data_IF_998064160688
#
_entry.id   IF_998064160688
#
_cell.length_a   1.000
_cell.length_b   1.000
_cell.length_c   1.000
_cell.angle_alpha   90.00
_cell.angle_beta   90.00
_cell.angle_gamma   90.00
#
_symmetry.space_group_name_H-M   'P 1'
#
loop_
_entity.id
_entity.type
_entity.pdbx_description
1 polymer ?
#
# COMPACT_ATOMS: atom_id res chain seq x y z
N UNK A 1 19.25 10.10 14.42
CA UNK A 1 18.19 8.76 13.82
C UNK A 1 16.93 9.66 13.90
N UNK A 2 16.18 10.28 15.21
CA UNK A 2 14.94 10.74 15.14
C UNK A 2 14.44 11.66 14.24
N UNK A 3 15.32 12.56 14.22
CA UNK A 3 15.15 13.42 13.02
C UNK A 3 15.03 13.05 11.67
N UNK A 4 15.61 12.51 11.32
CA UNK A 4 15.73 11.76 10.09
C UNK A 4 14.29 10.55 9.78
N UNK A 5 14.08 10.10 10.59
CA UNK A 5 12.69 9.38 10.73
C UNK A 5 11.54 10.08 10.65
N UNK A 6 11.35 11.43 11.38
CA UNK A 6 10.08 12.45 11.36
C UNK A 6 10.45 13.30 9.41
N UNK A 7 11.44 13.72 9.33
CA UNK A 7 11.78 14.48 8.04
C UNK A 7 11.45 13.04 6.48
N UNK A 8 12.26 11.45 6.91
CA UNK A 8 11.11 10.61 5.89
C UNK A 8 10.31 10.52 5.85
N UNK A 9 9.43 10.63 7.01
CA UNK A 9 7.82 10.21 6.99
C UNK A 9 6.99 11.81 6.54
N UNK A 10 7.50 12.69 7.43
CA UNK A 10 6.64 13.89 6.47
C UNK A 10 7.21 13.92 5.21
N UNK A 11 7.86 14.03 5.08
CA UNK A 11 8.20 13.62 3.08
C UNK A 11 8.11 13.03 2.47
N UNK A 12 7.11 12.01 3.03
CA UNK A 12 6.39 10.68 2.37
C UNK A 12 4.91 11.22 2.37
N UNK A 13 4.23 12.05 3.33
CA UNK A 13 2.89 12.67 3.35
C UNK A 13 3.20 13.86 2.40
N UNK A 14 3.92 14.65 2.32
CA UNK A 14 3.87 16.02 1.21
C UNK A 14 4.07 15.30 -0.16
N UNK A 15 4.82 14.04 -0.65
CA UNK A 15 4.71 13.60 -2.00
C UNK A 15 3.08 12.68 -2.23
N UNK A 16 2.69 12.21 -0.53
CA UNK A 16 1.15 12.03 -1.28
C UNK A 16 0.39 12.74 -1.52
N UNK A 17 0.69 14.04 -1.03
CA UNK A 17 -0.43 15.32 -1.07
C UNK A 17 -0.16 15.67 -3.21
N UNK A 18 1.15 15.73 -3.02
CA UNK A 18 0.76 16.22 -4.66
C UNK A 18 0.53 14.63 -5.31
N UNK A 19 1.02 13.76 -4.92
CA UNK A 19 0.13 12.55 -5.84
C UNK A 19 -1.27 12.74 -5.88
N UNK A 20 -1.61 13.28 -4.82
CA UNK A 20 -3.48 13.13 -4.86
C UNK A 20 -4.15 14.29 -6.08
N UNK A 21 -3.01 15.13 -5.59
CA UNK A 21 -2.92 16.74 -6.80
C UNK A 21 -2.71 16.10 -8.06
N UNK A 22 -2.10 15.22 -8.58
CA UNK A 22 -1.72 14.83 -10.28
C UNK A 22 -3.17 13.82 -10.22
N UNK A 23 -3.85 12.95 -9.36
CA UNK A 23 -4.65 12.13 -9.44
C UNK A 23 -5.54 12.97 -9.94
N UNK A 24 -6.17 14.08 -9.36
CA UNK A 24 -7.30 15.01 -9.32
C UNK A 24 -7.45 15.84 -9.99
N UNK A 25 -5.98 15.96 -10.64
CA UNK A 25 -5.40 17.14 -11.40
C UNK A 25 -5.73 18.37 -10.96
N UNK A 26 -5.32 18.93 -9.81
CA UNK A 26 -5.16 19.85 -8.95
C UNK A 26 -4.40 21.09 -9.81
N UNK A 27 -4.50 22.64 -9.75
CA UNK A 27 -3.81 23.06 -10.64
C UNK A 27 -2.06 23.13 -9.78
N UNK A 28 -2.33 23.30 -8.25
CA UNK A 28 -1.07 23.19 -7.85
C UNK A 28 -0.10 21.54 -7.55
N UNK A 29 -0.23 21.10 -8.21
CA UNK A 29 0.34 19.82 -8.70
C UNK A 29 0.90 19.44 -10.68
N UNK A 30 -0.09 20.08 -10.94
CA UNK A 30 -0.11 19.63 -12.76
C UNK A 30 0.84 21.40 -13.18
N UNK A 31 0.82 22.06 -12.62
CA UNK A 31 1.71 23.11 -12.69
C UNK A 31 3.51 22.78 -12.29
N UNK A 32 3.79 21.91 -11.52
CA UNK A 32 5.38 21.10 -11.74
C UNK A 32 5.52 20.33 -12.75
N UNK A 33 4.33 19.50 -13.20
CA UNK A 33 5.03 18.96 -14.47
C UNK A 33 5.38 19.93 -15.34
N UNK A 34 6.05 19.71 -16.30
CA UNK A 34 7.24 20.62 -17.27
C UNK A 34 6.37 21.11 -18.07
N UNK A 35 5.29 20.17 -18.98
CA UNK A 35 4.29 20.74 -20.02
C UNK A 35 3.10 20.18 -19.64
N UNK A 36 1.79 20.39 -20.26
CA UNK A 36 0.42 20.16 -20.10
C UNK A 36 0.60 18.64 -20.40
N UNK A 37 -0.60 17.79 -20.25
CA UNK A 37 -0.44 16.55 -20.36
C UNK A 37 -2.18 15.69 -20.02
N UNK A 38 -2.34 14.60 -20.85
CA UNK A 38 -3.39 14.18 -20.62
C UNK A 38 -3.90 13.32 -19.64
N UNK A 39 -5.25 13.11 -18.83
CA UNK A 39 -5.80 12.27 -17.84
C UNK A 39 -5.17 11.34 -17.37
N UNK A 40 -4.76 10.32 -18.06
CA UNK A 40 -4.16 9.20 -17.64
C UNK A 40 -2.77 9.76 -17.95
N UNK A 41 -1.46 10.39 -18.26
CA UNK A 41 -0.48 10.51 -17.71
C UNK A 41 -0.63 11.40 -16.79
N UNK A 42 -1.47 12.22 -16.33
CA UNK A 42 -1.55 13.08 -14.63
C UNK A 42 -1.44 11.74 -13.82
N UNK A 43 -2.81 10.94 -13.91
CA UNK A 43 -2.94 9.48 -13.00
C UNK A 43 -2.01 8.53 -13.07
N UNK A 44 -1.27 8.21 -14.04
CA UNK A 44 0.12 7.79 -14.19
C UNK A 44 1.11 7.95 -13.12
N UNK A 45 1.59 9.69 -13.00
CA UNK A 45 2.73 10.17 -12.43
C UNK A 45 2.32 10.16 -10.86
N UNK A 46 0.83 10.52 -10.62
CA UNK A 46 0.21 10.49 -9.31
C UNK A 46 0.26 9.23 -9.04
N UNK A 47 0.16 7.94 -9.65
CA UNK A 47 0.22 6.32 -8.88
C UNK A 47 1.81 6.24 -8.77
N UNK A 48 2.55 6.89 -9.33
CA UNK A 48 4.35 6.70 -8.90
C UNK A 48 4.34 7.25 -7.72
N UNK A 49 3.87 8.32 -7.38
CA UNK A 49 4.01 9.30 -6.52
C UNK A 49 3.32 8.98 -5.47
N UNK A 50 2.51 8.24 -5.35
CA UNK A 50 1.81 7.45 -4.58
C UNK A 50 3.00 6.26 -3.96
N UNK A 51 3.12 5.52 -5.03
CA UNK A 51 4.49 4.17 -4.92
C UNK A 51 5.58 4.98 -3.80
N UNK A 52 5.76 5.79 -4.46
CA UNK A 52 7.29 6.48 -3.71
C UNK A 52 6.78 7.02 -2.12
N UNK A 53 5.97 7.72 -1.92
CA UNK A 53 5.03 7.93 -1.16
C UNK A 53 5.22 6.53 0.04
N UNK A 54 4.58 5.31 -0.35
CA UNK A 54 4.63 4.14 0.25
C UNK A 54 6.09 3.82 1.23
N UNK A 55 6.37 3.63 0.23
CA UNK A 55 7.98 3.85 0.62
C UNK A 55 8.59 4.09 1.51
N UNK A 56 8.37 5.92 1.52
CA UNK A 56 9.24 6.76 2.60
C UNK A 56 8.43 6.80 3.47
N UNK A 57 7.32 6.45 3.54
CA UNK A 57 6.72 6.50 4.66
C UNK A 57 6.70 5.34 6.00
N UNK A 58 6.98 3.80 5.26
CA UNK A 58 7.27 2.56 5.58
C UNK A 58 8.86 2.87 5.91
N UNK A 59 9.83 3.19 5.80
CA UNK A 59 11.37 3.78 6.36
C UNK A 59 11.09 4.45 7.33
N UNK A 60 10.37 5.74 6.82
CA UNK A 60 10.42 6.84 8.06
C UNK A 60 9.42 6.10 9.53
N UNK A 61 8.28 5.32 8.98
CA UNK A 61 7.83 4.87 10.63
C UNK A 61 8.86 3.41 10.93
N UNK A 62 9.46 2.79 10.19
CA UNK A 62 10.31 1.49 10.41
C UNK A 62 11.72 2.22 10.83
N UNK A 63 12.07 3.23 10.71
CA UNK A 63 13.62 3.62 10.28
C UNK A 63 14.69 2.13 9.79
N UNK A 64 14.16 1.75 8.85
CA UNK A 64 14.76 1.19 8.21
C UNK A 64 15.47 1.29 7.18
N UNK A 65 16.40 2.29 7.10
CA UNK A 65 17.40 2.72 6.05
C UNK A 65 18.22 2.32 5.57
N UNK A 66 18.52 0.94 5.61
CA UNK A 66 19.31 0.34 5.23
C UNK A 66 18.85 -0.27 3.89
N UNK A 67 17.37 0.12 3.96
CA UNK A 67 16.39 0.01 2.26
C UNK A 67 16.27 0.52 1.40
N UNK A 68 16.93 2.22 2.02
CA UNK A 68 17.40 3.11 1.43
C UNK A 68 18.24 3.13 -0.15
N UNK A 69 19.33 2.08 0.43
CA UNK A 69 19.90 2.06 -1.47
C UNK A 69 19.04 1.96 -2.63
N UNK A 70 18.27 0.70 -3.02
CA UNK A 70 17.64 0.71 -3.69
C UNK A 70 16.67 1.86 -4.50
N UNK A 71 16.03 2.41 -3.43
CA UNK A 71 15.31 3.76 -3.64
C UNK A 71 15.96 4.68 -4.39
N UNK A 72 17.40 5.09 -3.78
CA UNK A 72 18.54 6.30 -3.94
C UNK A 72 19.09 5.94 -5.42
N UNK A 73 18.85 4.48 -5.77
CA UNK A 73 19.94 4.20 -7.00
C UNK A 73 18.23 4.02 -7.91
N UNK A 74 17.28 4.08 -7.90
CA UNK A 74 16.35 4.50 -8.89
C UNK A 74 16.22 5.70 -8.86
N UNK A 75 16.08 6.70 -7.85
CA UNK A 75 15.69 8.28 -8.21
C UNK A 75 17.19 8.99 -8.91
N UNK A 76 18.71 8.52 -8.27
CA UNK A 76 19.12 8.75 -9.27
C UNK A 76 19.52 8.46 -10.57
N UNK A 77 19.13 7.23 -11.39
CA UNK A 77 19.24 7.32 -12.72
C UNK A 77 18.28 7.47 -13.27
N UNK A 78 16.75 7.78 -12.78
CA UNK A 78 15.18 8.48 -13.39
C UNK A 78 16.09 10.45 -13.32
N UNK A 79 17.17 10.50 -12.35
CA UNK A 79 17.06 12.04 -12.27
C UNK A 79 18.33 12.44 -12.93
N UNK A 80 19.26 11.76 -13.45
CA UNK A 80 20.46 11.43 -14.30
C UNK A 80 19.77 11.55 -15.70
N UNK A 81 18.87 10.54 -16.29
CA UNK A 81 18.09 10.41 -17.42
C UNK A 81 17.48 11.52 -18.03
N UNK A 82 16.63 11.87 -17.05
CA UNK A 82 15.99 13.12 -17.53
C UNK A 82 16.36 14.27 -17.38
N UNK A 83 17.56 14.81 -16.54
CA UNK A 83 18.50 15.45 -16.61
C UNK A 83 19.11 15.63 -18.37
N UNK A 84 19.50 14.48 -18.26
CA UNK A 84 20.15 14.88 -19.80
C UNK A 84 19.29 14.75 -20.68
N UNK A 85 18.07 14.57 -20.89
CA UNK A 85 16.83 14.80 -21.91
C UNK A 85 16.32 16.35 -21.75
N UNK A 86 16.69 16.89 -20.70
CA UNK A 86 16.13 18.08 -20.14
C UNK A 86 16.96 19.15 -21.21
N UNK A 87 18.18 18.74 -20.66
CA UNK A 87 19.54 19.67 -21.20
C UNK A 87 19.47 19.50 -23.06
N UNK A 88 18.90 18.26 -23.34
CA UNK A 88 18.66 17.92 -25.08
C UNK A 88 17.32 18.93 -25.44
N UNK A 89 16.35 18.80 -24.42
CA UNK A 89 15.41 19.93 -25.22
C UNK A 89 15.86 21.18 -24.83
N UNK A 90 16.90 21.62 -24.31
CA UNK A 90 17.28 23.17 -24.17
C UNK A 90 17.63 23.58 -24.84
N UNK A 91 18.57 21.94 -25.51
CA UNK A 91 19.69 22.38 -27.06
C UNK A 91 18.83 22.33 -27.99
N UNK A 92 17.60 22.20 -28.00
CA UNK A 92 16.55 22.40 -29.24
C UNK A 92 15.50 23.52 -29.18
N UNK A 93 16.18 24.72 -28.68
CA UNK A 93 15.15 25.74 -28.33
C UNK A 93 14.33 25.93 -27.27
N UNK A 94 14.29 25.05 -26.06
CA UNK A 94 12.94 24.97 -25.39
C UNK A 94 14.16 25.52 -24.35
N UNK A 95 14.83 26.94 -23.51
CA UNK A 95 15.00 27.15 -23.16
C UNK A 95 15.07 27.27 -21.11
N UNK A 96 13.59 26.99 -21.33
CA UNK A 96 12.78 26.79 -19.84
C UNK A 96 13.47 25.29 -19.44
N UNK A 97 13.37 24.13 -20.08
CA UNK A 97 14.14 23.56 -19.67
C UNK A 97 15.11 23.16 -18.80
N UNK A 98 16.22 24.16 -19.05
CA UNK A 98 17.57 24.04 -18.25
C UNK A 98 17.49 24.16 -17.03
N UNK A 99 16.21 24.47 -16.34
CA UNK A 99 15.96 24.55 -14.73
C UNK A 99 15.60 23.65 -14.47
N UNK A 100 15.14 22.36 -15.05
CA UNK A 100 14.49 21.01 -14.73
C UNK A 100 15.99 20.27 -15.37
N UNK A 101 16.54 20.36 -16.13
CA UNK A 101 18.00 19.85 -16.50
C UNK A 101 19.05 20.05 -14.39
N UNK A 102 18.91 20.87 -14.57
CA UNK A 102 19.86 21.40 -12.88
C UNK A 102 19.42 21.06 -11.92
N UNK A 103 18.05 20.84 -11.63
CA UNK A 103 17.55 20.18 -10.60
C UNK A 103 17.58 18.66 -10.58
N UNK A 104 17.33 17.81 -12.05
CA UNK A 104 18.02 16.69 -11.81
C UNK A 104 19.21 16.34 -11.77
N UNK A 105 20.78 17.44 -12.18
CA UNK A 105 21.79 17.27 -11.69
C UNK A 105 21.88 17.38 -10.00
N UNK A 106 21.57 18.21 -9.34
CA UNK A 106 21.08 18.47 -7.97
C UNK A 106 20.49 17.49 -7.45
N UNK A 107 19.23 16.81 -7.66
CA UNK A 107 19.08 15.48 -7.56
C UNK A 107 19.54 14.04 -7.54
N UNK A 108 20.27 14.23 -8.62
CA UNK A 108 21.32 12.63 -9.16
C UNK A 108 22.22 13.05 -7.88
N UNK A 109 22.89 13.70 -7.97
CA UNK A 109 24.08 14.12 -6.65
C UNK A 109 23.71 13.64 -5.31
N UNK A 110 22.23 14.63 -4.99
CA UNK A 110 21.52 13.90 -3.50
C UNK A 110 21.45 12.42 -3.62
N UNK A 111 20.88 12.16 -4.65
CA UNK A 111 21.07 10.38 -4.54
C UNK A 111 21.77 9.83 -4.31
N UNK A 112 22.61 9.88 -5.23
CA UNK A 112 23.92 9.27 -5.25
C UNK A 112 24.51 9.18 -3.92
N UNK A 113 25.14 10.46 -3.29
CA UNK A 113 25.36 10.70 -1.80
C UNK A 113 24.29 9.61 -0.69
N UNK A 114 23.44 9.67 -0.69
CA UNK A 114 22.30 8.93 0.01
C UNK A 114 22.73 7.50 0.08
N UNK A 115 22.92 7.30 -1.62
CA UNK A 115 22.96 6.00 -2.05
C UNK A 115 24.19 5.06 -1.28
N UNK A 116 25.44 6.02 -1.36
CA UNK A 116 26.78 5.75 -0.66
C UNK A 116 26.57 5.81 0.90
N UNK A 117 26.04 6.76 1.41
CA UNK A 117 25.66 6.80 2.74
C UNK A 117 24.74 5.82 3.38
N UNK A 118 23.74 5.34 2.55
CA UNK A 118 22.61 4.00 3.14
C UNK A 118 23.56 2.77 3.44
N UNK A 119 24.66 2.61 2.01
CA UNK A 119 25.34 1.29 2.49
C UNK A 119 26.17 0.99 3.58
N UNK A 120 26.24 2.09 4.17
CA UNK A 120 26.74 1.96 5.81
C UNK A 120 25.93 1.57 6.57
N UNK A 121 24.56 1.39 6.32
CA UNK A 121 23.82 1.51 7.29
C UNK A 121 23.13 -0.04 7.56
N UNK A 122 23.59 -1.28 8.33
CA UNK A 122 23.19 -2.39 7.63
C UNK A 122 21.58 -2.72 7.78
N UNK A 123 20.82 -3.64 6.85
CA UNK A 123 19.43 -3.73 6.98
C UNK A 123 18.96 -4.46 9.15
N UNK A 124 18.24 -4.00 9.51
CA UNK A 124 18.00 -4.54 10.51
C UNK A 124 17.25 -6.38 10.49
N UNK A 125 16.57 -6.64 9.25
CA UNK A 125 16.45 -7.31 8.61
C UNK A 125 16.83 -8.25 7.66
N UNK A 126 17.24 -9.64 7.92
CA UNK A 126 17.95 -10.42 6.90
C UNK A 126 17.44 -11.65 6.52
N UNK A 127 16.12 -11.79 6.67
CA UNK A 127 15.70 -12.80 6.44
C UNK A 127 15.49 -12.96 4.27
N UNK A 128 15.74 -14.32 3.63
CA UNK A 128 15.89 -13.96 2.64
C UNK A 128 14.51 -13.80 1.81
N UNK A 129 14.74 -13.22 0.74
CA UNK A 129 13.51 -13.31 0.06
C UNK A 129 12.92 -14.42 -0.50
N UNK A 130 11.63 -14.66 -0.69
CA UNK A 130 10.89 -15.29 -0.98
C UNK A 130 10.84 -15.76 -2.37
N UNK A 131 11.19 -17.29 -2.94
CA UNK A 131 11.75 -17.86 -4.07
C UNK A 131 10.38 -16.79 -5.73
N UNK A 132 9.27 -16.52 -4.89
CA UNK A 132 8.29 -15.89 -6.04
C UNK A 132 8.59 -14.84 -6.41
N UNK A 133 8.68 -14.03 -5.38
CA UNK A 133 9.07 -13.30 -5.55
C UNK A 133 10.19 -12.47 -6.18
N UNK A 134 11.43 -13.34 -5.68
CA UNK A 134 12.41 -13.36 -7.01
C UNK A 134 12.46 -13.34 -8.07
N UNK A 135 11.52 -14.39 -8.89
CA UNK A 135 11.42 -15.15 -10.38
C UNK A 135 10.64 -13.45 -10.42
N UNK A 136 9.64 -13.17 -9.55
CA UNK A 136 8.74 -11.90 -10.11
C UNK A 136 9.67 -10.79 -10.69
N UNK A 137 10.63 -10.42 -9.54
CA UNK A 137 11.66 -9.17 -10.02
C UNK A 137 12.49 -9.24 -10.75
N UNK A 138 12.83 -10.37 -11.60
CA UNK A 138 13.57 -10.87 -12.89
C UNK A 138 12.76 -10.42 -14.23
N UNK A 139 11.84 -10.95 -13.66
CA UNK A 139 10.33 -10.67 -15.05
C UNK A 139 10.48 -9.20 -15.31
N UNK A 140 10.12 -8.34 -13.83
CA UNK A 140 9.69 -6.70 -13.94
C UNK A 140 11.17 -5.82 -14.33
N UNK A 141 12.02 -6.71 -13.84
CA UNK A 141 13.77 -6.11 -14.49
C UNK A 141 12.94 -6.22 -15.99
N UNK A 142 13.38 -7.31 -16.52
CA UNK A 142 13.43 -7.33 -18.22
C UNK A 142 12.29 -6.91 -18.84
N UNK A 143 11.41 -6.97 -18.28
CA UNK A 143 9.87 -6.01 -18.73
C UNK A 143 10.10 -4.36 -18.72
N UNK A 144 10.84 -4.05 -17.73
CA UNK A 144 11.19 -2.43 -17.16
C UNK A 144 12.13 -2.04 -18.23
N UNK A 145 13.53 -2.60 -18.39
CA UNK A 145 14.32 -2.44 -19.46
C UNK A 145 14.00 -2.19 -20.73
N UNK A 146 12.66 -3.30 -21.38
CA UNK A 146 12.36 -3.58 -22.53
C UNK A 146 11.18 -2.32 -22.55
N UNK A 147 10.30 -2.24 -21.69
CA UNK A 147 9.38 -1.30 -21.78
C UNK A 147 9.71 0.20 -21.87
N UNK A 148 10.77 0.71 -21.12
CA UNK A 148 12.01 1.54 -20.68
C UNK A 148 12.50 2.13 -22.34
N UNK A 149 13.56 1.45 -22.46
CA UNK A 149 13.91 1.55 -23.38
C UNK A 149 12.87 1.74 -24.85
N UNK A 150 12.08 1.13 -24.96
CA UNK A 150 11.08 1.65 -26.17
C UNK A 150 10.23 2.92 -26.26
N UNK A 151 9.64 3.20 -24.62
CA UNK A 151 9.21 4.59 -24.28
C UNK A 151 10.49 5.78 -24.87
N UNK A 152 11.76 5.92 -24.55
CA UNK A 152 12.89 6.28 -25.01
C UNK A 152 13.10 6.83 -26.23
N UNK A 153 13.04 5.48 -27.15
CA UNK A 153 12.80 5.82 -28.39
C UNK A 153 11.29 5.79 -28.62
N UNK A 154 10.44 6.30 -28.25
CA UNK A 154 9.16 6.85 -28.74
C UNK A 154 8.29 5.59 -29.57
N UNK A 155 8.20 4.42 -28.83
CA UNK A 155 7.33 3.68 -29.17
C UNK A 155 5.82 3.52 -28.90
N UNK A 156 5.14 3.92 -29.22
CA UNK A 156 3.73 4.03 -28.79
C UNK A 156 2.72 2.93 -27.56
N UNK A 157 4.08 2.11 -26.97
CA UNK A 157 3.65 1.10 -26.29
C UNK A 157 2.14 1.16 -24.94
N UNK A 158 2.38 2.56 -24.60
CA UNK A 158 0.96 2.99 -23.59
C UNK A 158 -0.58 2.81 -24.25
N UNK A 159 -1.24 2.35 -23.07
CA UNK A 159 -2.69 2.07 -23.43
C UNK A 159 -3.51 3.19 -23.87
N UNK A 160 -2.79 4.38 -24.33
CA UNK A 160 -3.09 5.99 -24.25
C UNK A 160 -2.52 6.51 -25.22
N UNK A 161 -3.02 7.74 -25.90
CA UNK A 161 -1.81 8.22 -26.93
C UNK A 161 -0.91 9.05 -25.81
N UNK A 162 0.36 9.25 -25.53
CA UNK A 162 0.95 10.10 -25.00
C UNK A 162 1.47 11.05 -25.84
N UNK A 163 2.43 12.01 -25.35
CA UNK A 163 2.91 13.24 -25.24
C UNK A 163 4.29 12.36 -25.45
N UNK A 164 4.94 12.86 -27.25
CA UNK A 164 6.38 12.31 -27.22
C UNK A 164 7.10 12.87 -26.26
N UNK A 165 7.49 13.59 -24.93
CA UNK A 165 8.00 14.22 -24.03
C UNK A 165 8.25 12.83 -23.11
N UNK A 166 7.00 13.00 -22.54
CA UNK A 166 6.14 12.54 -21.56
C UNK A 166 6.82 10.89 -21.57
N UNK A 167 6.75 10.39 -22.50
CA UNK A 167 6.63 9.17 -23.07
C UNK A 167 8.49 8.93 -22.91
N UNK A 168 9.49 10.16 -23.04
CA UNK A 168 10.97 9.87 -22.70
C UNK A 168 11.17 9.90 -21.03
N UNK A 169 10.52 11.11 -20.88
CA UNK A 169 10.64 11.42 -19.27
C UNK A 169 9.85 9.45 -18.26
N UNK A 170 9.07 9.44 -19.23
CA UNK A 170 8.17 7.87 -18.44
C UNK A 170 9.11 6.59 -18.70
N UNK A 171 9.74 6.68 -20.03
CA UNK A 171 10.80 5.45 -19.94
C UNK A 171 12.15 5.42 -19.10
N UNK A 172 12.69 7.09 -18.81
CA UNK A 172 13.30 7.04 -17.55
C UNK A 172 12.92 6.05 -16.45
N UNK A 173 11.70 7.07 -16.56
CA UNK A 173 11.31 6.39 -14.54
C UNK A 173 11.22 4.65 -14.54
N UNK A 174 10.36 4.23 -15.47
CA UNK A 174 10.57 2.49 -15.79
C UNK A 174 12.17 2.22 -15.49
N UNK A 175 13.21 2.64 -16.13
CA UNK A 175 14.61 2.70 -16.06
C UNK A 175 15.21 2.56 -14.61
N UNK A 176 14.88 3.78 -13.98
CA UNK A 176 15.21 4.00 -12.88
C UNK A 176 14.44 2.93 -11.73
N UNK A 177 13.02 2.11 -11.70
CA UNK A 177 12.13 1.52 -11.93
C UNK A 177 13.33 0.26 -11.53
N UNK A 178 14.20 -0.47 -12.60
CA UNK A 178 14.62 -1.48 -13.35
C UNK A 178 15.81 -1.54 -12.22
N UNK A 179 16.55 -0.40 -11.58
CA UNK A 179 17.45 -0.60 -10.91
C UNK A 179 17.05 -0.83 -9.85
N UNK A 180 16.45 -0.40 -9.12
CA UNK A 180 15.78 -0.27 -7.71
C UNK A 180 15.62 -2.25 -7.97
N UNK A 181 14.58 -2.78 -9.03
CA UNK A 181 14.44 -3.96 -8.41
C UNK A 181 16.00 -4.58 -8.54
N UNK A 182 17.03 -4.72 -9.56
CA UNK A 182 18.49 -4.98 -9.82
C UNK A 182 18.94 -4.70 -8.78
N UNK A 183 18.76 -3.66 -7.89
CA UNK A 183 19.68 -3.63 -6.44
C UNK A 183 18.61 -4.73 -5.55
N UNK A 184 17.81 -4.79 -5.54
CA UNK A 184 17.03 -5.84 -4.73
C UNK A 184 17.33 -7.26 -4.93
N UNK A 185 18.01 -7.69 -6.06
CA UNK A 185 18.09 -8.79 -6.27
C UNK A 185 19.63 -8.99 -6.03
N UNK A 186 20.87 -8.42 -6.09
CA UNK A 186 21.97 -7.96 -5.71
C UNK A 186 22.11 -8.38 -4.37
N UNK A 187 20.62 -7.46 -3.59
CA UNK A 187 20.86 -8.21 -2.17
C UNK A 187 19.75 -8.53 -1.74
N UNK A 188 19.39 -10.35 -1.86
CA UNK A 188 18.07 -10.41 -1.76
C UNK A 188 17.20 -10.96 -0.53
N UNK A 189 17.19 -9.75 0.30
CA UNK A 189 16.73 -9.80 1.52
C UNK A 189 15.67 -9.05 1.58
N UNK A 190 14.26 -9.65 2.41
CA UNK A 190 13.17 -9.22 2.42
C UNK A 190 12.50 -7.35 2.45
N UNK A 191 13.44 -6.99 3.61
CA UNK A 191 13.21 -5.67 3.65
C UNK A 191 13.78 -4.89 2.37
N UNK A 192 14.32 -5.39 1.43
CA UNK A 192 14.58 -4.66 0.05
C UNK A 192 13.43 -4.88 -1.10
N UNK A 193 12.92 -6.11 -0.65
CA UNK A 193 11.21 -6.32 -1.59
C UNK A 193 10.61 -5.60 -0.76
N UNK A 194 10.29 -5.06 0.26
CA UNK A 194 9.57 -4.67 1.03
C UNK A 194 8.89 -3.62 0.68
N UNK A 195 9.98 -2.55 0.44
CA UNK A 195 9.56 -1.24 0.00
C UNK A 195 9.04 -1.43 -1.70
N UNK A 196 9.63 -2.41 -2.38
CA UNK A 196 9.02 -2.04 -3.75
C UNK A 196 7.61 -2.85 -4.07
N UNK A 197 7.36 -3.86 -2.81
CA UNK A 197 5.97 -4.41 -2.92
C UNK A 197 4.97 -3.37 -2.31
N UNK A 198 5.19 -2.44 -1.44
CA UNK A 198 4.42 -1.60 -0.85
C UNK A 198 4.00 -0.22 -2.13
N UNK A 199 5.01 -0.03 -2.85
CA UNK A 199 5.32 0.69 -3.85
C UNK A 199 4.28 -0.05 -5.05
N UNK A 200 4.33 -0.96 -5.55
CA UNK A 200 3.26 -1.89 -6.36
C UNK A 200 1.92 -1.71 -5.70
N UNK A 201 1.95 -2.05 -4.56
CA UNK A 201 0.11 -1.91 -3.84
C UNK A 201 -0.34 -0.57 -4.02
N UNK A 202 0.40 0.56 -3.46
CA UNK A 202 0.18 1.53 -3.54
C UNK A 202 -0.27 2.36 -5.43
N UNK A 203 0.73 2.02 -6.31
CA UNK A 203 0.62 2.26 -7.75
C UNK A 203 -0.39 1.74 -8.43
N UNK A 204 -0.62 0.08 -7.86
CA UNK A 204 -1.86 -1.04 -8.95
C UNK A 204 -3.22 -0.55 -7.85
N UNK A 205 -3.13 0.24 -6.85
CA UNK A 205 -4.19 0.09 -6.73
C UNK A 205 -5.09 1.51 -7.11
N UNK A 206 -4.41 2.65 -7.58
CA UNK A 206 -4.53 3.77 -8.25
C UNK A 206 -5.00 3.30 -9.66
N UNK A 207 -4.11 2.76 -10.55
CA UNK A 207 -4.42 2.37 -11.90
C UNK A 207 -5.50 1.25 -11.98
N UNK A 208 -5.42 0.23 -11.42
CA UNK A 208 -6.37 -0.96 -11.87
C UNK A 208 -7.90 -0.57 -12.66
N UNK A 209 -8.15 0.21 -11.60
CA UNK A 209 -10.18 0.22 -11.96
C UNK A 209 -10.02 1.27 -13.06
N UNK A 210 -9.08 2.72 -13.36
CA UNK A 210 -9.54 3.69 -14.38
C UNK A 210 -8.77 2.91 -15.28
N UNK A 211 -7.98 1.71 -15.85
CA UNK A 211 -7.62 0.64 -16.41
C UNK A 211 -8.64 -0.14 -17.11
N UNK A 212 -9.19 -1.03 -16.07
CA UNK A 212 -10.79 -1.76 -16.35
C UNK A 212 -11.71 -0.61 -17.24
N UNK A 213 -11.99 0.53 -17.08
CA UNK A 213 -12.57 1.38 -17.28
C UNK A 213 -12.62 1.98 -19.09
N UNK A 214 -10.79 1.93 -19.12
CA UNK A 214 -10.74 2.02 -20.38
C UNK A 214 -10.96 1.15 -21.50
N UNK A 215 -11.13 -0.61 -20.71
CA UNK A 215 -11.10 -1.50 -22.32
C UNK A 215 -12.32 -1.15 -23.00
N UNK A 216 -13.60 -0.56 -22.74
CA UNK A 216 -14.34 -0.58 -23.78
C UNK A 216 -14.22 0.95 -24.78
N UNK A 217 -13.68 1.66 -24.06
CA UNK A 217 -13.29 2.97 -25.12
C UNK A 217 -11.08 3.31 -26.21
N UNK A 218 -10.49 2.24 -25.69
CA UNK A 218 -9.33 1.79 -26.08
C UNK A 218 -9.38 1.97 -27.57
N UNK A 219 -8.33 2.69 -28.43
CA UNK A 219 -8.36 2.43 -29.99
C UNK A 219 -8.11 0.94 -29.91
N UNK A 220 -8.44 0.44 -30.69
CA UNK A 220 -8.30 -1.01 -31.15
C UNK A 220 -6.34 -1.17 -31.47
N UNK A 221 -5.83 -0.15 -31.98
CA UNK A 221 -4.66 -0.39 -32.26
C UNK A 221 -3.78 -0.61 -30.62
N UNK A 222 -4.40 0.02 -29.81
CA UNK A 222 -3.95 0.08 -28.30
C UNK A 222 -4.51 -1.20 -27.35
N UNK A 223 -5.55 -1.80 -27.48
CA UNK A 223 -6.23 -2.80 -26.69
C UNK A 223 -5.24 -3.99 -26.60
N UNK A 224 -4.36 -4.29 -27.24
CA UNK A 224 -3.09 -5.35 -26.66
C UNK A 224 -2.33 -4.73 -25.46
N UNK A 225 -1.69 -3.60 -25.63
CA UNK A 225 -1.05 -3.03 -24.58
C UNK A 225 -2.03 -2.74 -23.14
N UNK A 226 -2.98 -2.60 -23.69
CA UNK A 226 -4.03 -2.30 -22.62
C UNK A 226 -4.33 -3.65 -21.74
N UNK A 227 -4.42 -4.57 -22.45
CA UNK A 227 -4.71 -5.99 -21.58
C UNK A 227 -3.33 -6.39 -20.95
N UNK A 228 -2.21 -6.45 -21.53
CA UNK A 228 -1.16 -6.87 -21.07
C UNK A 228 -0.59 -5.55 -19.79
N UNK A 229 -0.78 -4.42 -20.01
CA UNK A 229 -0.42 -3.58 -19.01
C UNK A 229 -1.92 -4.15 -17.56
N UNK A 230 -2.83 -3.98 -17.35
CA UNK A 230 -3.72 -4.28 -17.11
C UNK A 230 -3.73 -6.21 -16.15
N UNK A 231 -2.92 -7.05 -17.01
CA UNK A 231 -2.85 -7.93 -16.48
C UNK A 231 -1.63 -8.24 -15.61
N UNK A 232 -0.61 -7.26 -15.94
CA UNK A 232 1.05 -7.27 -15.02
C UNK A 232 0.44 -6.24 -13.78
N UNK A 233 -0.55 -5.12 -13.62
CA UNK A 233 -1.04 -4.19 -12.38
C UNK A 233 -1.79 -5.65 -11.49
N UNK A 234 -2.57 -6.22 -12.11
CA UNK A 234 -3.21 -7.27 -11.85
C UNK A 234 -2.61 -8.41 -11.05
N UNK A 235 -1.29 -8.73 -11.83
CA UNK A 235 -0.33 -9.93 -11.11
C UNK A 235 0.55 -9.43 -9.94
N UNK A 236 1.03 -7.59 -10.23
CA UNK A 236 1.82 -7.31 -9.52
C UNK A 236 1.19 -6.61 -8.09
N UNK A 237 0.29 -6.44 -7.75
CA UNK A 237 -1.22 -6.10 -7.30
C UNK A 237 -1.24 -7.67 -6.39
N UNK A 238 -1.47 -8.13 -6.76
CA UNK A 238 -1.69 -10.14 -6.26
C UNK A 238 -0.72 -10.71 -5.57
N UNK A 239 0.48 -10.08 -6.66
CA UNK A 239 1.70 -10.61 -5.66
C UNK A 239 2.08 -9.49 -4.36
N UNK A 240 1.55 -8.11 -4.40
CA UNK A 240 1.79 -7.28 -3.30
C UNK A 240 0.95 -7.84 -2.32
N UNK A 241 -0.38 -7.77 -2.51
CA UNK A 241 -1.39 -8.66 -1.70
C UNK A 241 -1.36 -9.65 -0.57
N UNK A 242 -0.17 -10.55 -1.59
CA UNK A 242 0.38 -11.37 -0.61
C UNK A 242 1.44 -11.04 0.74
N UNK A 243 2.18 -9.92 0.23
CA UNK A 243 3.00 -9.36 1.52
C UNK A 243 2.98 -9.44 3.01
N UNK A 244 1.67 -9.94 2.99
CA UNK A 244 1.12 -9.91 4.65
C UNK A 244 1.38 -11.75 4.85
N UNK A 245 1.34 -12.54 4.24
CA UNK A 245 1.55 -13.61 4.42
C UNK A 245 3.19 -14.09 4.73
N UNK A 246 3.77 -13.18 3.93
CA UNK A 246 5.49 -13.30 4.41
C UNK A 246 5.72 -12.45 5.53
N UNK A 247 5.16 -11.03 5.93
CA UNK A 247 5.69 -10.36 7.38
C UNK A 247 5.41 -11.05 8.60
N UNK A 248 6.28 -11.47 9.07
CA UNK A 248 5.97 -11.90 11.02
C UNK A 248 5.49 -10.82 11.30
N UNK A 249 4.02 -11.51 12.11
CA UNK A 249 3.65 -11.03 13.51
C UNK A 249 4.16 -10.20 14.37
N UNK A 250 3.70 -8.66 14.37
CA UNK A 250 3.92 -7.84 15.41
C UNK A 250 5.10 -8.09 16.27
N UNK A 251 5.79 -7.18 16.94
CA UNK A 251 6.44 -6.41 17.09
C UNK A 251 6.31 -7.11 19.02
N UNK A 252 4.91 -7.39 19.30
CA UNK A 252 4.22 -7.70 20.36
C UNK A 252 4.51 -8.93 20.91
N UNK A 253 5.45 -9.69 20.27
CA UNK A 253 6.32 -10.81 20.17
C UNK A 253 7.54 -11.29 20.66
N UNK A 254 7.92 -10.15 20.43
CA UNK A 254 9.38 -9.74 20.91
C UNK A 254 9.19 -9.30 22.88
N UNK A 255 8.53 -8.20 22.98
CA UNK A 255 7.63 -8.15 23.84
C UNK A 255 7.47 -9.45 25.24
N UNK A 256 6.72 -10.53 24.36
CA UNK A 256 6.47 -11.69 25.26
C UNK A 256 7.17 -12.40 25.25
N UNK A 257 8.52 -12.69 24.05
CA UNK A 257 9.68 -13.46 24.18
C UNK A 257 10.22 -12.87 25.73
N UNK A 258 10.87 -11.21 25.45
CA UNK A 258 11.56 -10.61 27.12
C UNK A 258 10.70 -11.12 28.04
N UNK A 259 9.68 -11.47 28.06
CA UNK A 259 8.66 -10.97 29.65
C UNK A 259 8.42 -12.70 29.65
N UNK A 260 8.73 -13.40 28.77
CA UNK A 260 8.56 -15.34 29.02
C UNK A 260 10.00 -15.35 29.80
N UNK A 261 11.33 -14.57 29.38
CA UNK A 261 12.83 -14.92 29.68
C UNK A 261 12.96 -14.24 30.66
N UNK A 262 12.30 -13.23 31.32
CA UNK A 262 12.70 -12.54 32.83
C UNK A 262 11.84 -13.08 34.03
N UNK A 263 11.16 -14.49 33.72
CA UNK A 263 10.60 -15.21 34.81
C UNK A 263 11.92 -15.93 35.93
N UNK A 264 12.99 -16.15 35.42
CA UNK A 264 14.09 -16.90 36.03
C UNK A 264 15.24 -16.14 36.32
N UNK A 265 14.98 -14.85 37.29
CA UNK A 265 15.74 -14.02 38.83
C UNK A 265 15.32 -13.41 39.80
N UNK A 266 14.21 -14.89 40.47
CA UNK A 266 14.52 -14.56 41.78
C UNK A 266 14.86 -16.01 42.73
N UNK A 267 15.41 -15.71 43.55
CA UNK A 267 16.07 -16.57 44.66
C UNK A 267 16.60 -18.33 44.55
N UNK A 268 17.58 -18.51 44.71
CA UNK A 268 18.10 -19.51 44.99
C UNK A 268 17.92 -20.35 46.45
N UNK A 269 17.23 -21.92 46.49
CA UNK A 269 17.42 -22.44 47.22
C UNK A 269 17.07 -24.04 47.27
N UNK A 270 17.82 -24.55 47.47
CA UNK A 270 17.88 -26.40 47.51
C UNK A 270 16.84 -26.93 46.09
N UNK A 271 17.24 -28.21 45.99
CA UNK A 271 16.11 -29.38 45.25
C UNK A 271 15.47 -30.17 46.28
N UNK A 272 14.30 -30.26 46.11
CA UNK A 272 13.17 -31.81 46.93
C UNK A 272 11.88 -32.25 45.92
N UNK A 273 12.46 -32.82 45.17
CA UNK A 273 11.29 -34.48 44.83
C UNK A 273 10.35 -33.68 43.65
N UNK A 274 9.66 -34.87 42.91
CA UNK A 274 8.95 -34.50 41.81
C UNK A 274 7.58 -35.56 42.41
N UNK A 275 6.21 -34.80 42.75
CA UNK A 275 5.55 -35.75 42.51
C UNK A 275 3.70 -34.57 42.48
N UNK A 276 3.47 -35.13 41.19
CA UNK A 276 1.64 -34.53 41.11
C UNK A 276 1.75 -33.39 40.47
N UNK A 277 1.33 -33.19 39.33
CA UNK A 277 0.33 -32.03 38.71
C UNK A 277 -0.89 -32.87 38.08
N UNK A 278 -2.02 -32.82 38.63
CA UNK A 278 -3.17 -33.25 38.24
C UNK A 278 -3.45 -32.72 36.67
N UNK A 279 -3.40 -33.81 35.32
CA UNK A 279 -4.15 -33.14 34.60
C UNK A 279 -5.52 -32.62 34.37
N UNK A 280 -5.53 -31.38 33.82
CA UNK A 280 -6.60 -30.81 33.22
C UNK A 280 -6.95 -30.96 31.93
N UNK A 281 -7.93 -31.76 31.45
CA UNK A 281 -8.42 -31.98 30.52
C UNK A 281 -9.58 -30.75 29.86
N UNK A 282 -8.48 -30.01 29.08
CA UNK A 282 -9.64 -28.58 28.50
C UNK A 282 -10.69 -29.43 27.65
N UNK A 283 -11.38 -29.43 28.05
CA UNK A 283 -12.76 -29.32 26.84
C UNK A 283 -12.55 -28.30 26.27
N UNK A 284 -11.92 -28.76 24.97
CA UNK A 284 -12.66 -27.81 23.49
C UNK A 284 -14.21 -27.19 23.48
N UNK A 285 -14.32 -25.96 24.02
CA UNK A 285 -15.22 -25.34 23.67
C UNK A 285 -14.98 -24.36 22.45
N UNK A 286 -15.76 -24.27 21.71
CA UNK A 286 -15.84 -24.21 20.40
C UNK A 286 -15.07 -22.49 20.26
N UNK A 287 -13.84 -22.29 20.52
CA UNK A 287 -13.01 -20.75 20.08
C UNK A 287 -13.15 -20.75 19.59
N UNK A 288 -14.10 -19.47 18.80
CA UNK A 288 -14.24 -18.45 17.53
C UNK A 288 -12.96 -18.19 17.22
N UNK A 289 -12.67 -18.86 15.71
CA UNK A 289 -11.50 -17.98 15.41
C UNK A 289 -11.46 -16.71 14.99
N UNK A 290 -10.30 -16.40 15.86
CA UNK A 290 -10.34 -15.06 15.77
C UNK A 290 -9.56 -14.01 14.59
N UNK A 291 -8.73 -15.26 14.68
CA UNK A 291 -8.13 -14.84 13.07
C UNK A 291 -8.50 -14.89 11.96
N UNK A 292 -9.46 -15.84 11.88
CA UNK A 292 -10.68 -15.46 10.58
C UNK A 292 -11.71 -14.56 10.48
N UNK A 293 -12.03 -14.30 11.90
CA UNK A 293 -13.30 -13.19 11.97
C UNK A 293 -12.17 -11.72 11.26
N UNK A 294 -11.16 -11.37 12.27
CA UNK A 294 -10.53 -10.50 11.56
C UNK A 294 -9.87 -10.82 10.52
N UNK A 295 -9.87 -11.25 9.93
CA UNK A 295 -9.22 -11.16 8.21
C UNK A 295 -10.13 -11.56 7.39
N UNK A 296 -11.49 -11.84 7.37
CA UNK A 296 -12.49 -11.63 6.92
C UNK A 296 -12.66 -10.48 7.24
N UNK A 297 -13.39 -9.54 7.92
CA UNK A 297 -13.64 -8.13 8.27
C UNK A 297 -12.44 -7.19 7.64
N UNK A 298 -11.22 -7.90 8.04
CA UNK A 298 -10.52 -6.47 7.02
C UNK A 298 -10.76 -6.40 5.37
N UNK A 299 -10.43 -7.82 5.22
CA UNK A 299 -10.86 -8.14 3.68
C UNK A 299 -12.28 -7.20 3.04
N UNK A 300 -13.43 -7.71 3.68
CA UNK A 300 -14.80 -6.65 3.79
C UNK A 300 -14.41 -5.75 4.18
N UNK A 301 -14.17 -5.03 4.92
CA UNK A 301 -13.87 -3.65 4.89
C UNK A 301 -12.89 -2.62 4.16
N UNK A 302 -11.70 -3.72 3.85
CA UNK A 302 -10.35 -3.19 2.96
C UNK A 302 -11.26 -3.02 1.61
N UNK A 303 -11.99 -3.50 0.99
CA UNK A 303 -12.50 -3.89 0.29
C UNK A 303 -13.43 -2.48 -0.39
N UNK A 304 -14.57 -2.35 0.41
CA UNK A 304 -15.43 -1.02 0.41
C UNK A 304 -14.88 0.25 0.65
N UNK A 305 -13.89 0.09 1.67
CA UNK A 305 -12.81 1.20 1.82
C UNK A 305 -12.50 1.88 0.37
N UNK A 306 -11.23 0.89 -0.56
CA UNK A 306 -10.74 0.97 -1.21
C UNK A 306 -11.95 1.75 -2.75
N UNK A 307 -13.36 1.09 -2.56
CA UNK A 307 -14.14 1.30 -3.97
C UNK A 307 -14.76 2.87 -3.37
N UNK A 308 -14.90 3.04 -1.75
CA UNK A 308 -15.60 4.39 -1.64
C UNK A 308 -14.11 5.76 -2.00
N UNK A 309 -13.22 4.98 -1.67
CA UNK A 309 -11.99 5.94 -2.19
C UNK A 309 -11.40 6.67 -2.89
N UNK A 310 -11.86 5.71 -4.04
CA UNK A 310 -11.13 5.82 -5.44
C UNK A 310 -12.62 5.98 -6.20
N UNK A 311 -13.89 5.08 -6.07
CA UNK A 311 -14.78 5.36 -6.95
C UNK A 311 -16.29 6.15 -6.47
N UNK A 312 -16.39 7.14 -5.70
CA UNK A 312 -17.23 7.62 -5.11
C UNK A 312 -18.54 8.16 -5.76
N UNK A 313 -18.17 8.10 -7.22
CA UNK A 313 -19.36 8.94 -8.03
C UNK A 313 -19.84 7.60 -8.68
N UNK A 314 -19.56 6.14 -8.65
CA UNK A 314 -20.18 5.10 -8.83
C UNK A 314 -21.03 4.37 -7.62
N UNK A 315 -20.20 4.72 -6.64
CA UNK A 315 -20.98 4.84 -5.20
C UNK A 315 -22.34 5.21 -5.24
N UNK A 316 -21.86 6.50 -5.59
CA UNK A 316 -23.15 7.64 -5.78
C UNK A 316 -24.44 7.04 -6.81
N UNK A 317 -24.04 6.90 -7.89
CA UNK A 317 -24.97 6.69 -8.95
C UNK A 317 -25.50 5.38 -8.96
N UNK A 318 -24.98 3.93 -8.32
CA UNK A 318 -25.63 3.02 -8.04
C UNK A 318 -26.62 3.32 -7.09
N UNK A 319 -26.77 4.41 -6.34
CA UNK A 319 -27.87 4.77 -5.63
C UNK A 319 -28.94 5.80 -6.31
N UNK A 320 -28.52 5.88 -7.37
CA UNK A 320 -29.36 6.95 -8.34
C UNK A 320 -29.00 8.69 -7.76
N UNK A 321 -28.10 8.89 -6.78
CA UNK A 321 -27.38 10.20 -6.28
C UNK A 321 -26.97 10.43 -7.18
N UNK A 322 -27.22 11.81 -7.34
CA UNK A 322 -26.40 12.68 -8.32
C UNK A 322 -25.04 13.53 -7.48
N UNK A 323 -24.05 13.44 -8.21
CA UNK A 323 -22.99 13.84 -7.72
C UNK A 323 -22.79 15.08 -7.57
N UNK A 324 -22.25 16.29 -6.15
CA UNK A 324 -22.55 17.11 -6.42
C UNK A 324 -20.91 17.56 -5.76
N UNK A 325 -19.72 16.85 -6.02
CA UNK A 325 -18.63 16.80 -5.54
C UNK A 325 -18.45 16.67 -4.01
N UNK A 326 -19.20 17.28 -3.15
CA UNK A 326 -19.20 17.24 -1.47
C UNK A 326 -19.53 16.08 -1.08
N UNK A 327 -20.81 15.46 -1.89
CA UNK A 327 -20.84 14.24 -1.80
C UNK A 327 -20.08 12.97 -1.83
N UNK A 328 -19.01 13.11 -2.97
CA UNK A 328 -17.79 12.08 -3.93
C UNK A 328 -17.31 12.52 -2.46
N UNK A 329 -16.83 13.60 -2.04
CA UNK A 329 -15.69 13.79 -0.70
C UNK A 329 -16.30 13.19 1.01
N UNK A 330 -17.67 13.40 0.87
CA UNK A 330 -18.35 12.30 2.17
C UNK A 330 -18.07 10.67 2.10
N UNK A 331 -18.30 10.31 0.94
CA UNK A 331 -17.95 8.94 0.48
C UNK A 331 -16.64 8.78 0.55
N UNK A 332 -16.02 8.94 0.25
CA UNK A 332 -14.42 8.99 0.23
C UNK A 332 -13.89 8.89 1.53
N UNK A 333 -13.72 9.96 1.90
CA UNK A 333 -13.86 10.18 3.68
C UNK A 333 -14.71 8.82 4.65
N UNK A 334 -15.84 8.61 4.35
CA UNK A 334 -16.07 7.13 4.73
C UNK A 334 -15.38 5.85 4.01
N UNK A 335 -15.11 6.13 3.08
CA UNK A 335 -14.06 4.86 2.44
C UNK A 335 -12.62 5.08 3.21
N UNK A 336 -11.94 6.13 3.73
CA UNK A 336 -10.74 6.17 4.39
C UNK A 336 -10.88 5.93 5.47
N UNK A 337 -12.09 5.68 6.46
CA UNK A 337 -12.40 5.58 7.47
C UNK A 337 -12.38 3.60 7.37
N UNK A 338 -13.32 3.13 6.54
CA UNK A 338 -13.34 1.50 6.33
C UNK A 338 -11.75 1.39 6.12
N UNK A 339 -11.25 1.39 5.17
CA UNK A 339 -9.83 1.60 4.87
C UNK A 339 -8.91 1.42 6.13
N UNK A 340 -9.18 2.28 7.18
CA UNK A 340 -7.97 2.31 8.34
C UNK A 340 -8.83 1.30 9.34
N UNK A 341 -9.73 1.00 9.30
CA UNK A 341 -10.47 -0.03 10.55
C UNK A 341 -10.26 -1.96 9.91
N UNK A 342 -9.89 -1.74 8.14
CA UNK A 342 -9.71 -2.56 7.50
C UNK A 342 -7.73 -2.94 8.20
N UNK A 343 -7.34 -2.01 8.26
CA UNK A 343 -5.90 -2.05 8.14
C UNK A 343 -5.58 -2.28 10.33
N UNK A 344 -6.12 -1.72 10.97
CA UNK A 344 -6.27 -2.48 12.07
C UNK A 344 -6.53 -3.69 12.72
N UNK A 345 -8.22 -4.15 11.82
CA UNK A 345 -8.28 -5.69 12.13
C UNK A 345 -7.04 -6.52 11.35
N UNK A 346 -6.53 -6.23 10.27
CA UNK A 346 -5.33 -6.95 9.53
C UNK A 346 -4.18 -7.16 10.31
N UNK A 347 -3.56 -5.92 10.93
CA UNK A 347 -2.78 -5.90 11.87
C UNK A 347 -2.52 -6.21 13.33
N UNK A 348 -4.21 -6.43 13.89
CA UNK A 348 -4.30 -7.15 14.99
C UNK A 348 -4.82 -8.55 14.99
N UNK A 349 -5.04 -9.50 13.72
CA UNK A 349 -5.53 -11.08 13.20
C UNK A 349 -4.45 -12.13 13.62
N UNK A 350 -3.48 -11.43 14.38
CA UNK A 350 -2.26 -12.45 14.76
C UNK A 350 -1.88 -12.69 16.39
N UNK A 351 -2.87 -11.87 16.85
CA UNK A 351 -3.06 -11.17 18.41
C UNK A 351 -4.18 -11.72 18.65
N UNK A 352 -3.95 -12.09 20.45
CA UNK A 352 -5.03 -12.38 21.41
C UNK A 352 -5.92 -11.46 21.40
N UNK A 353 -6.71 -11.92 20.42
CA UNK A 353 -8.36 -11.07 20.54
C UNK A 353 -8.75 -11.31 21.55
N UNK A 354 -9.62 -10.30 22.16
CA UNK A 354 -10.12 -10.39 23.16
C UNK A 354 -9.62 -9.95 24.65
N UNK A 355 -10.26 -9.81 26.18
CA UNK A 355 -9.83 -9.84 27.11
C UNK A 355 -9.36 -8.45 26.96
N UNK A 356 -8.50 -7.75 28.23
CA UNK A 356 -8.04 -6.35 28.82
C UNK A 356 -7.21 -5.86 27.48
N UNK A 357 -6.24 -6.21 26.77
CA UNK A 357 -5.59 -5.94 26.10
C UNK A 357 -6.05 -5.55 24.47
N UNK A 358 -6.61 -6.55 23.80
CA UNK A 358 -7.34 -6.06 22.79
C UNK A 358 -8.75 -5.85 22.77
N UNK A 359 -9.08 -5.63 23.72
CA UNK A 359 -10.86 -5.33 24.13
C UNK A 359 -11.19 -3.82 23.50
N UNK A 360 -10.13 -2.63 23.12
CA UNK A 360 -10.47 -1.34 22.52
C UNK A 360 -10.57 -1.89 20.89
N UNK A 361 -9.94 -3.10 20.22
CA UNK A 361 -9.93 -3.24 18.80
C UNK A 361 -11.32 -3.81 19.07
N UNK A 362 -11.96 -5.14 19.43
CA UNK A 362 -12.96 -5.42 19.56
C UNK A 362 -14.20 -4.80 19.67
N UNK A 363 -14.23 -4.11 20.54
CA UNK A 363 -15.19 -3.47 21.23
C UNK A 363 -15.64 -1.70 19.87
N UNK A 364 -13.85 -1.13 19.66
CA UNK A 364 -14.25 -0.40 17.94
C UNK A 364 -14.76 -1.01 16.75
N UNK A 365 -14.50 -2.29 16.51
CA UNK A 365 -15.25 -3.15 15.36
C UNK A 365 -17.03 -3.42 15.69
N UNK A 366 -16.71 -3.96 17.01
CA UNK A 366 -18.26 -3.73 17.48
C UNK A 366 -19.10 -2.33 16.70
N UNK A 367 -18.63 -1.58 17.59
CA UNK A 367 -19.35 -0.08 17.99
C UNK A 367 -19.83 0.07 15.93
N UNK A 368 -18.61 -0.13 15.32
CA UNK A 368 -18.72 0.14 14.28
C UNK A 368 -19.80 -0.92 13.23
N UNK A 369 -19.54 -2.12 13.53
CA UNK A 369 -20.73 -2.84 12.94
C UNK A 369 -22.16 -2.80 13.74
N UNK A 370 -22.30 -2.86 14.60
CA UNK A 370 -23.71 -2.55 15.01
C UNK A 370 -24.21 -1.19 15.07
N UNK A 371 -23.39 -0.30 15.42
CA UNK A 371 -24.28 0.79 14.87
C UNK A 371 -24.63 0.83 13.27
N UNK A 372 -23.73 0.39 12.05
CA UNK A 372 -24.22 -0.06 10.72
C UNK A 372 -25.44 -0.87 10.41
N UNK A 373 -25.55 -1.61 11.37
CA UNK A 373 -26.44 -2.09 11.01
C UNK A 373 -27.47 -2.32 11.60
N UNK A 374 -27.59 -0.99 12.41
CA UNK A 374 -28.65 -0.57 13.33
C UNK A 374 -29.16 0.86 11.83
N UNK A 375 -28.59 1.31 11.57
CA UNK A 375 -28.93 2.24 10.12
C UNK A 375 -28.89 1.39 9.33
N UNK A 376 -28.61 0.69 8.88
CA UNK A 376 -29.17 -0.19 7.91
C UNK A 376 -30.78 -0.80 7.88
N UNK A 377 -30.57 -1.56 8.96
CA UNK A 377 -32.48 -1.68 9.42
C UNK A 377 -33.54 -0.45 9.33
N UNK A 378 -32.55 0.53 9.75
CA UNK A 378 -33.11 1.51 9.32
C UNK A 378 -33.65 2.07 8.35
N UNK A 379 -32.87 2.31 7.40
CA UNK A 379 -33.19 2.62 5.92
C UNK A 379 -34.19 1.34 5.51
N UNK A 380 -33.72 0.16 5.63
CA UNK A 380 -34.58 -1.16 4.71
C UNK A 380 -36.16 -1.13 5.26
N UNK A 381 -36.58 -0.50 6.48
CA UNK A 381 -37.59 -0.39 6.77
C UNK A 381 -38.51 0.87 6.61
N UNK A 382 -37.78 2.18 6.51
CA UNK A 382 -38.05 3.22 5.91
C UNK A 382 -38.23 3.91 4.50
N UNK A 383 -37.78 2.95 3.77
CA UNK A 383 -37.44 2.84 2.63
C UNK A 383 -38.12 1.65 1.48
N UNK A 384 -38.44 1.65 0.22
CA UNK A 384 -38.79 0.42 -0.54
C UNK A 384 -37.22 -0.83 -0.80
N UNK A 385 -38.28 -1.83 -0.06
CA UNK A 385 -37.41 -2.73 -0.31
C UNK A 385 -36.11 -3.05 -1.50
N UNK A 386 -35.01 -2.87 -0.69
CA UNK A 386 -33.56 -2.93 -1.25
C UNK A 386 -32.84 -4.43 -1.22
N UNK A 387 -32.42 -5.01 -2.39
CA UNK A 387 -31.97 -6.13 -1.82
C UNK A 387 -30.51 -6.55 -1.57
N UNK A 388 -29.71 -5.26 -2.07
CA UNK A 388 -27.88 -4.61 -2.43
C UNK A 388 -27.74 -4.33 -0.45
N UNK A 389 -28.49 -3.38 0.12
CA UNK A 389 -29.12 -2.77 1.25
C UNK A 389 -29.37 -4.11 2.39
N UNK A 390 -30.14 -4.83 1.81
CA UNK A 390 -30.26 -6.19 3.05
C UNK A 390 -29.67 -6.73 3.03
N UNK A 391 -28.09 -7.35 1.47
CA UNK A 391 -27.27 -7.87 1.58
C UNK A 391 -26.20 -7.33 2.77
N UNK A 392 -25.69 -6.47 2.34
CA UNK A 392 -25.04 -5.35 3.35
C UNK A 392 -25.33 -5.59 4.67
N UNK A 393 -26.12 -5.22 5.40
CA UNK A 393 -27.52 -5.58 6.10
C UNK A 393 -27.09 -6.91 6.78
N UNK A 394 -27.24 -8.32 6.70
CA UNK A 394 -26.79 -9.49 6.76
C UNK A 394 -25.38 -9.43 7.57
N UNK A 395 -24.60 -8.95 6.95
CA UNK A 395 -22.79 -8.60 6.78
C UNK A 395 -22.81 -7.94 8.15
N UNK A 396 -23.41 -7.02 8.00
CA UNK A 396 -22.81 -6.48 9.09
C UNK A 396 -23.33 -6.79 10.57
N UNK A 397 -24.61 -6.99 10.61
CA UNK A 397 -25.39 -8.47 11.89
C UNK A 397 -24.66 -9.34 12.21
N UNK A 398 -23.81 -10.13 11.23
CA UNK A 398 -23.10 -11.26 11.24
C UNK A 398 -21.43 -10.58 12.28
N UNK A 399 -21.01 -9.34 11.82
CA UNK A 399 -20.05 -9.13 12.50
C UNK A 399 -20.26 -8.52 13.57
N UNK A 400 -21.45 -7.36 14.05
CA UNK A 400 -21.43 -7.21 15.47
C UNK A 400 -21.72 -8.30 16.19
N UNK A 401 -22.42 -9.45 15.59
CA UNK A 401 -22.68 -10.45 16.56
C UNK A 401 -21.85 -11.18 16.90
N UNK A 402 -20.39 -11.12 15.99
CA UNK A 402 -19.01 -11.90 16.45
C UNK A 402 -18.06 -11.12 17.23
N UNK A 403 -18.53 -9.91 17.01
CA UNK A 403 -17.66 -8.85 17.88
C UNK A 403 -18.32 -8.39 19.33
N UNK A 404 -19.51 -8.84 19.11
CA UNK A 404 -20.47 -8.69 20.54
C UNK A 404 -19.77 -9.72 21.47
N UNK A 405 -19.53 -11.08 21.17
CA UNK A 405 -19.42 -12.21 21.10
C UNK A 405 -17.88 -11.77 21.89
N UNK A 406 -16.79 -11.35 21.43
CA UNK A 406 -15.88 -11.08 21.31
C UNK A 406 -15.47 -10.06 23.21
N UNK A 407 -16.50 -8.73 22.86
CA UNK A 407 -16.27 -8.05 23.71
C UNK A 407 -17.19 -8.60 25.15
N UNK A 408 -18.05 -9.09 25.13
CA UNK A 408 -19.11 -9.38 26.63
C UNK A 408 -19.00 -10.76 27.29
N UNK A 409 -18.89 -11.67 26.23
CA UNK A 409 -19.36 -13.06 26.38
C UNK A 409 -17.71 -13.76 26.29
N UNK A 410 -16.70 -13.77 25.54
CA UNK A 410 -15.28 -14.04 25.65
C UNK A 410 -14.41 -13.28 26.76
N UNK A 411 -15.00 -13.84 27.76
CA UNK A 411 -14.24 -13.51 28.62
C UNK A 411 -13.52 -14.99 29.41
N UNK A 412 -12.36 -15.56 28.59
CA UNK A 412 -11.96 -16.78 28.60
C UNK A 412 -10.48 -16.81 29.49
N UNK A 413 -10.22 -15.75 29.53
CA UNK A 413 -8.43 -15.67 30.12
C UNK A 413 -8.77 -15.53 31.93
N UNK A 414 -8.93 -16.73 32.18
CA UNK A 414 -8.54 -16.81 33.23
C UNK A 414 -7.38 -16.06 33.73
N UNK A 415 -7.41 -14.90 34.18
CA UNK A 415 -5.62 -14.50 35.10
C UNK A 415 -4.79 -15.66 35.72
#
# INVERSE_FOLDING_TARGET
MKLLRITTFVGGLVILLVAFGFIYRHPFATSIWPWEDGRYSYLFVGSILAAVSAAMLWVGWTGEFGALPAGSLNVFVIALTTSIYFFKLASQGRAGMTLFGVLGIFSAIASLATFFWSLRIPLKETRPMPKPVKVSFWIFIASLFAAGGSLILGAPIFPWKLNPDSSVVFGCIFLGDAFYFLYGMFRPNWHNALGQLLSFLAYDLVLIVPFVGLLNTVEPDRLISLIIYTAVLIYSGGLAAVLPIYQPTNPFRLANYISADNKQKVLFFTPAQPEKLIGYTLTQENIMNTKLLMTSSALVLGLAGILFLFMPDLVLSAQGVTDTGVMSTLVQLMGTLYFAFALMNWTAKDGIIGGIYARPVSLGNFAHFFAGALLLVKVQFSSEFNGLIFAVMIVYVVYAASFYWLVFRATGIKS
#
